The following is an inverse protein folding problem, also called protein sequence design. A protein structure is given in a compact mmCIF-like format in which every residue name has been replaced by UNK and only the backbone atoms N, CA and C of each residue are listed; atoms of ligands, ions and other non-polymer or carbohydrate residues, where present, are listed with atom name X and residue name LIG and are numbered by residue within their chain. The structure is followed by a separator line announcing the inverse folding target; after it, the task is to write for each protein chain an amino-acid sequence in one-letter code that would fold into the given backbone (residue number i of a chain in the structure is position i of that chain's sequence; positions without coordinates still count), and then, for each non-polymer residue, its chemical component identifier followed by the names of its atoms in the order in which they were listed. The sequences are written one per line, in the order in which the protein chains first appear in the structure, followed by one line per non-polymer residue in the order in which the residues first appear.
data_IF_149858772981
#
_entry.id   IF_149858772981
#
_cell.length_a   1.000
_cell.length_b   1.000
_cell.length_c   1.000
_cell.angle_alpha   90.00
_cell.angle_beta   90.00
_cell.angle_gamma   90.00
#
_symmetry.space_group_name_H-M   'P 1'
#
loop_
_entity.id
_entity.type
_entity.pdbx_description
1 polymer ?
#
# COMPACT_ATOMS: atom_id res chain seq x y z
N UNK A 1 -48.90 -49.37 4.28
CA UNK A 1 -47.75 -48.11 4.26
C UNK A 1 -46.69 -48.73 4.23
N UNK A 2 -45.70 -48.50 3.36
CA UNK A 2 -45.46 -46.93 2.83
C UNK A 2 -43.54 -46.31 3.33
N UNK A 3 -43.01 -46.46 2.74
CA UNK A 3 -42.09 -45.97 2.81
C UNK A 3 -41.43 -45.74 0.45
N UNK A 4 -41.56 -45.17 0.10
CA UNK A 4 -40.71 -44.74 -1.45
C UNK A 4 -38.78 -45.11 -0.66
N UNK A 5 -38.57 -45.30 -1.27
CA UNK A 5 -36.79 -44.96 -1.48
C UNK A 5 -37.13 -43.81 -2.31
N UNK A 6 -36.47 -42.67 -2.63
CA UNK A 6 -36.82 -41.88 -3.40
C UNK A 6 -34.66 -41.77 -3.92
N UNK A 7 -34.38 -42.65 -5.02
CA UNK A 7 -32.96 -42.16 -5.36
C UNK A 7 -33.05 -40.92 -5.73
N UNK A 8 -32.42 -39.90 -5.34
CA UNK A 8 -31.96 -38.83 -6.31
C UNK A 8 -30.25 -38.56 -6.60
N UNK A 9 -29.97 -39.15 -7.97
CA UNK A 9 -28.62 -39.06 -8.64
C UNK A 9 -29.11 -37.50 -9.38
N UNK A 10 -28.00 -36.83 -8.99
CA UNK A 10 -27.92 -35.42 -9.27
C UNK A 10 -26.17 -35.10 -9.19
N UNK A 11 -25.92 -35.61 -10.48
CA UNK A 11 -24.70 -34.95 -11.25
C UNK A 11 -25.36 -33.08 -11.75
N UNK A 12 -24.96 -32.47 -10.93
CA UNK A 12 -24.80 -30.96 -11.51
C UNK A 12 -23.85 -30.18 -11.02
N UNK A 13 -22.90 -30.35 -11.64
CA UNK A 13 -21.60 -29.79 -11.82
C UNK A 13 -21.37 -28.65 -12.33
N UNK A 14 -22.68 -27.21 -11.99
CA UNK A 14 -22.45 -26.69 -12.58
C UNK A 14 -20.79 -26.18 -13.23
N UNK A 15 -20.98 -26.20 -14.38
CA UNK A 15 -19.58 -25.66 -14.84
C UNK A 15 -19.17 -24.07 -14.43
N UNK A 16 -18.32 -23.93 -13.00
CA UNK A 16 -17.81 -22.48 -12.41
C UNK A 16 -16.88 -22.14 -13.38
N UNK A 17 -17.55 -21.56 -14.95
CA UNK A 17 -16.17 -20.36 -15.50
C UNK A 17 -16.10 -19.62 -14.18
N UNK A 18 -15.03 -20.01 -14.02
CA UNK A 18 -14.34 -19.51 -13.27
C UNK A 18 -13.73 -18.58 -14.21
N UNK A 19 -14.33 -17.59 -15.25
CA UNK A 19 -13.59 -16.56 -15.95
C UNK A 19 -12.56 -16.01 -14.80
N UNK A 20 -10.85 -16.04 -14.82
CA UNK A 20 -10.02 -15.47 -13.74
C UNK A 20 -10.28 -14.36 -14.27
N UNK A 21 -10.91 -13.14 -14.31
CA UNK A 21 -10.39 -12.08 -14.16
C UNK A 21 -9.46 -11.77 -13.53
N UNK A 22 -8.89 -11.66 -14.13
CA UNK A 22 -6.87 -11.33 -13.19
C UNK A 22 -7.39 -10.44 -12.33
N UNK A 23 -7.64 -10.75 -10.93
CA UNK A 23 -7.58 -10.12 -10.27
C UNK A 23 -7.05 -8.76 -10.14
N UNK A 24 -7.27 -7.86 -10.39
CA UNK A 24 -6.38 -6.40 -10.25
C UNK A 24 -5.95 -6.19 -8.66
N UNK A 25 -4.58 -6.05 -8.56
CA UNK A 25 -4.03 -5.80 -7.75
C UNK A 25 -4.73 -4.65 -7.08
N UNK A 26 -5.14 -4.41 -5.47
CA UNK A 26 -5.69 -3.14 -5.07
C UNK A 26 -4.44 -2.10 -4.85
N UNK A 27 -4.36 -0.83 -5.55
CA UNK A 27 -3.05 -0.35 -5.13
C UNK A 27 -3.54 -0.01 -4.03
N UNK A 28 -2.53 0.53 -2.82
CA UNK A 28 -2.80 1.33 -1.50
C UNK A 28 -1.74 2.10 -1.86
N UNK A 29 -2.17 3.45 -1.41
CA UNK A 29 -1.17 4.45 -1.27
C UNK A 29 -0.62 4.57 0.55
N UNK A 30 0.66 5.28 0.69
CA UNK A 30 0.65 5.50 2.09
C UNK A 30 1.13 6.90 2.11
N UNK A 31 1.07 8.09 2.76
CA UNK A 31 1.40 9.26 2.75
C UNK A 31 1.68 9.86 3.69
N UNK A 32 3.12 10.27 4.28
CA UNK A 32 3.59 10.81 5.34
C UNK A 32 4.52 12.00 5.00
N UNK A 33 4.30 13.17 6.06
CA UNK A 33 5.98 13.41 6.24
C UNK A 33 7.11 13.24 6.89
N UNK A 34 6.85 11.94 7.60
CA UNK A 34 7.56 11.25 8.57
C UNK A 34 8.20 10.13 8.28
N UNK A 35 8.45 9.52 7.23
CA UNK A 35 9.29 8.46 6.31
C UNK A 35 11.46 8.76 7.04
N UNK A 36 11.32 8.90 8.08
CA UNK A 36 12.26 9.74 8.48
C UNK A 36 13.27 8.92 9.64
N UNK A 37 14.70 8.57 9.29
CA UNK A 37 14.83 7.68 10.46
C UNK A 37 14.91 8.04 12.19
N UNK A 38 14.54 9.54 11.93
CA UNK A 38 14.79 10.09 13.09
C UNK A 38 13.06 10.19 13.82
N UNK A 39 12.18 9.84 12.98
CA UNK A 39 10.66 9.96 13.82
C UNK A 39 10.26 8.11 14.02
N UNK A 40 9.11 8.32 15.12
CA UNK A 40 9.05 6.95 15.72
C UNK A 40 8.12 6.12 14.69
N UNK A 41 7.33 7.18 13.37
CA UNK A 41 6.40 6.03 12.60
C UNK A 41 7.22 5.47 11.45
N UNK A 42 8.43 5.86 11.30
CA UNK A 42 9.33 4.83 10.06
C UNK A 42 9.88 3.73 10.61
N UNK A 43 10.23 4.18 12.12
CA UNK A 43 10.26 2.61 12.67
C UNK A 43 9.56 1.52 12.94
N UNK A 44 7.93 1.99 13.51
CA UNK A 44 6.93 1.33 13.63
C UNK A 44 6.30 0.62 12.36
N UNK A 45 6.65 2.13 11.27
CA UNK A 45 5.94 1.26 9.79
C UNK A 45 6.61 0.88 9.09
N UNK A 46 8.62 0.56 8.92
CA UNK A 46 8.67 0.11 8.11
C UNK A 46 9.01 -1.48 7.37
N UNK A 47 8.45 -2.62 8.49
CA UNK A 47 8.21 -3.57 8.42
C UNK A 47 6.44 -4.16 7.60
N UNK A 48 5.56 -2.99 7.49
CA UNK A 48 4.33 -3.04 7.39
C UNK A 48 4.19 -3.51 5.80
N UNK A 49 5.10 -2.15 4.74
CA UNK A 49 4.95 -2.18 3.68
C UNK A 49 5.77 -3.44 2.58
N UNK A 50 6.47 -4.28 3.65
CA UNK A 50 6.90 -5.48 2.91
C UNK A 50 5.78 -6.39 3.15
N UNK A 51 5.27 -6.55 4.82
CA UNK A 51 4.19 -7.95 4.81
C UNK A 51 3.02 -7.59 4.02
N UNK A 52 2.40 -6.77 3.30
CA UNK A 52 1.45 -7.00 2.26
C UNK A 52 1.40 -7.97 1.17
N UNK A 53 0.59 -9.02 1.05
CA UNK A 53 0.76 -10.09 -0.11
C UNK A 53 0.56 -9.17 -1.21
N UNK A 54 1.63 -9.61 -1.91
CA UNK A 54 1.91 -8.66 -3.17
C UNK A 54 1.06 -9.51 -4.72
N UNK A 55 0.45 -10.65 -4.32
CA UNK A 55 -0.98 -10.84 -4.92
C UNK A 55 -1.99 -10.43 -5.15
N UNK A 56 -2.63 -9.89 -3.99
CA UNK A 56 -3.52 -8.71 -3.64
C UNK A 56 -3.80 -7.18 -4.00
N UNK A 57 -2.63 -7.20 -3.61
CA UNK A 57 -1.81 -5.33 -3.35
C UNK A 57 -0.65 -4.79 -3.95
N UNK A 58 -0.57 -3.87 -4.42
CA UNK A 58 0.76 -2.95 -5.22
C UNK A 58 0.66 -1.67 -4.04
N UNK A 59 1.90 -1.41 -3.47
CA UNK A 59 2.68 -0.69 -2.33
C UNK A 59 2.67 0.55 -3.13
N UNK A 60 2.26 1.75 -2.68
CA UNK A 60 2.99 3.05 -2.89
C UNK A 60 3.24 3.96 -1.88
N UNK A 61 4.40 4.61 -1.77
CA UNK A 61 4.57 5.05 -0.61
C UNK A 61 5.18 6.71 -1.01
N UNK A 62 4.44 7.81 0.00
CA UNK A 62 4.84 9.14 -0.72
C UNK A 62 5.39 9.93 0.37
N UNK A 63 6.58 10.44 0.57
CA UNK A 63 7.11 11.08 1.58
C UNK A 63 7.45 12.87 1.05
N UNK A 64 6.58 13.29 2.00
CA UNK A 64 6.05 14.97 2.22
C UNK A 64 7.72 15.51 2.12
N UNK A 65 8.73 15.16 3.09
CA UNK A 65 9.93 15.65 3.38
C UNK A 65 11.14 14.79 2.67
N UNK A 66 12.35 15.14 2.00
CA UNK A 66 13.06 14.15 1.97
C UNK A 66 13.67 13.20 3.28
N UNK A 67 13.54 12.22 3.23
CA UNK A 67 14.36 11.59 4.12
C UNK A 67 15.42 11.49 4.69
N UNK A 68 15.94 11.71 5.58
CA UNK A 68 17.26 11.84 6.37
C UNK A 68 17.31 10.19 7.27
N UNK A 69 18.84 9.74 6.53
CA UNK A 69 19.04 8.82 6.97
C UNK A 69 20.07 9.19 8.46
N UNK A 70 20.23 8.37 9.60
CA UNK A 70 20.54 8.52 10.02
C UNK A 70 22.63 7.20 10.41
N UNK A 71 22.41 6.88 8.88
CA UNK A 71 23.02 5.67 9.41
C UNK A 71 24.33 5.79 8.17
N UNK A 72 25.33 4.99 7.78
CA UNK A 72 26.07 5.42 6.93
C UNK A 72 25.87 4.68 5.33
N UNK A 73 26.42 5.43 3.80
CA UNK A 73 25.66 4.75 3.02
C UNK A 73 26.30 3.02 3.12
N UNK A 74 25.40 2.46 2.57
CA UNK A 74 25.22 0.73 3.20
C UNK A 74 24.80 0.41 4.28
N UNK A 75 24.25 0.99 5.18
CA UNK A 75 23.60 0.48 6.24
C UNK A 75 22.47 0.30 6.13
N UNK A 76 21.44 -0.59 6.06
CA UNK A 76 20.17 -0.54 6.09
C UNK A 76 19.81 0.11 7.10
N UNK A 77 18.32 1.66 6.79
CA UNK A 77 17.78 2.28 8.00
C UNK A 77 16.16 1.89 8.21
N UNK A 78 15.61 2.91 8.71
CA UNK A 78 13.88 2.62 8.29
C UNK A 78 13.22 2.97 7.02
N UNK A 79 14.06 4.53 6.74
CA UNK A 79 13.85 4.61 4.93
C UNK A 79 13.92 3.86 4.10
N UNK A 80 15.28 3.15 4.55
CA UNK A 80 15.85 1.71 3.17
C UNK A 80 14.74 0.79 3.43
N UNK A 81 14.46 0.04 4.65
CA UNK A 81 13.42 -0.82 4.85
C UNK A 81 11.89 -0.31 4.33
N UNK A 82 11.35 0.98 4.12
CA UNK A 82 10.27 1.52 3.90
C UNK A 82 10.33 1.42 2.28
N UNK A 83 11.17 1.79 1.38
CA UNK A 83 11.74 1.48 0.09
C UNK A 83 11.71 0.66 -0.67
N UNK A 84 12.31 -0.43 0.55
CA UNK A 84 12.42 -2.16 -0.14
C UNK A 84 11.35 -2.39 0.01
N UNK A 85 10.65 -2.27 1.36
CA UNK A 85 8.98 -2.99 1.16
C UNK A 85 7.57 -2.03 0.38
N UNK A 86 8.29 -1.22 -0.53
CA UNK A 86 7.48 -0.30 -1.84
C UNK A 86 7.44 -1.09 -2.98
N UNK A 87 6.21 -0.92 -3.22
CA UNK A 87 6.38 -1.76 -4.77
C UNK A 87 6.74 0.39 -6.01
N UNK A 88 6.34 1.10 -5.17
CA UNK A 88 6.68 2.47 -4.90
C UNK A 88 7.25 3.43 -4.57
N UNK A 89 8.28 4.22 -4.28
CA UNK A 89 8.31 5.09 -3.74
C UNK A 89 8.41 6.24 -4.45
N UNK A 90 7.94 7.18 -3.42
CA UNK A 90 7.37 8.55 -4.18
C UNK A 90 8.35 9.97 -3.54
N UNK A 91 8.90 10.58 -3.77
CA UNK A 91 9.13 11.78 -2.99
C UNK A 91 8.35 12.89 -3.69
N UNK A 92 7.90 13.67 -2.95
CA UNK A 92 6.48 14.82 -3.18
C UNK A 92 6.72 16.02 -1.79
N UNK A 93 7.91 16.32 -1.82
CA UNK A 93 8.28 18.10 -0.90
C UNK A 93 7.25 18.39 -0.95
N UNK A 94 6.75 19.60 -0.26
CA UNK A 94 6.35 20.69 -0.47
C UNK A 94 6.93 21.96 -0.95
N UNK A 95 8.19 22.19 -0.86
CA UNK A 95 9.24 22.41 -1.53
C UNK A 95 9.76 22.49 -2.24
N UNK A 96 9.53 21.37 -3.21
CA UNK A 96 9.94 21.90 -4.64
C UNK A 96 8.88 21.46 -5.75
N UNK A 97 7.59 20.79 -5.11
CA UNK A 97 6.27 20.63 -5.82
C UNK A 97 5.11 21.30 -5.70
N UNK A 98 4.47 21.99 -6.42
CA UNK A 98 2.93 22.61 -6.09
C UNK A 98 2.29 21.73 -5.52
N UNK A 99 1.23 21.99 -4.86
CA UNK A 99 -0.07 20.96 -4.37
C UNK A 99 -1.05 20.37 -5.37
N UNK A 100 -0.54 21.15 -6.61
CA UNK A 100 -1.17 20.47 -7.72
C UNK A 100 -0.57 19.78 -8.42
N UNK A 101 0.46 19.73 -8.41
CA UNK A 101 1.55 18.46 -8.64
C UNK A 101 1.48 17.23 -8.15
N UNK A 102 1.33 17.97 -6.66
CA UNK A 102 1.63 16.43 -6.02
C UNK A 102 0.11 15.98 -6.02
N UNK A 103 -0.89 16.47 -6.11
CA UNK A 103 -2.35 15.66 -6.21
C UNK A 103 -2.71 14.96 -7.32
N UNK A 104 -1.89 16.04 -8.96
CA UNK A 104 -1.58 15.04 -10.19
C UNK A 104 -1.21 14.22 -10.03
N UNK A 105 0.35 13.82 -9.43
CA UNK A 105 0.85 12.87 -9.42
C UNK A 105 0.15 11.63 -8.48
N UNK A 106 -0.45 11.53 -7.40
CA UNK A 106 -1.42 10.84 -6.68
C UNK A 106 -2.30 10.10 -7.63
N UNK A 107 -3.29 11.04 -8.27
CA UNK A 107 -4.23 11.02 -9.37
C UNK A 107 -3.74 9.67 -10.43
N UNK A 108 -2.53 10.39 -11.12
CA UNK A 108 -2.03 9.87 -11.94
C UNK A 108 -1.58 8.03 -11.86
N UNK A 109 -1.33 7.40 -10.59
CA UNK A 109 -1.22 6.31 -10.39
C UNK A 109 -2.56 5.43 -9.51
N UNK A 110 -3.81 6.05 -9.56
CA UNK A 110 -4.81 5.79 -9.82
C UNK A 110 -4.74 4.69 -8.46
N UNK A 111 -4.81 5.28 -7.49
CA UNK A 111 -5.12 4.24 -6.39
C UNK A 111 -6.47 4.41 -5.93
N UNK A 112 -6.43 3.04 -5.29
CA UNK A 112 -7.66 2.52 -4.65
C UNK A 112 -7.78 2.96 -3.50
N UNK A 113 -6.87 3.14 -2.63
CA UNK A 113 -6.83 3.26 -1.18
C UNK A 113 -5.64 4.15 -0.85
N UNK A 114 -5.57 5.50 -0.50
CA UNK A 114 -5.11 6.44 -0.21
C UNK A 114 -5.07 6.27 1.86
N UNK A 115 -4.05 6.23 2.20
CA UNK A 115 -3.96 6.26 2.99
C UNK A 115 -2.97 7.56 4.09
N UNK A 116 -3.94 8.70 4.80
CA UNK A 116 -3.15 9.61 5.45
C UNK A 116 -2.39 9.31 6.77
N UNK A 117 -0.59 8.79 7.13
CA UNK A 117 -0.43 8.81 8.04
C UNK A 117 0.33 10.12 8.30
N UNK A 118 0.06 11.24 8.13
CA UNK A 118 0.04 12.62 8.38
C UNK A 118 -0.43 12.79 9.99
N UNK A 119 0.49 12.62 11.22
CA UNK A 119 0.01 12.51 12.66
C UNK A 119 -0.40 13.92 12.59
N UNK A 120 -1.01 14.53 13.62
CA UNK A 120 -1.56 15.90 14.61
C UNK A 120 0.19 15.85 15.56
N UNK A 121 1.32 15.88 14.72
CA UNK A 121 2.48 16.52 15.12
C UNK A 121 3.38 17.44 15.06
N UNK A 122 2.76 18.65 14.39
CA UNK A 122 2.92 19.94 14.23
C UNK A 122 3.48 20.42 12.80
N UNK A 123 3.40 19.35 11.88
CA UNK A 123 3.88 19.18 10.60
C UNK A 123 2.75 19.08 9.55
N UNK A 124 1.52 19.01 9.75
CA UNK A 124 0.47 18.79 9.02
C UNK A 124 0.10 20.55 8.84
N UNK A 125 -0.23 20.80 7.55
CA UNK A 125 -0.80 21.67 6.92
C UNK A 125 -2.43 21.14 6.22
N UNK A 126 -3.14 21.31 7.18
CA UNK A 126 -4.10 21.54 6.61
C UNK A 126 -4.63 22.79 5.49
#
# INVERSE_FOLDING_TARGET
GGRNQIFVSRDTTYPQQQQQEERKKIRVGYLSPDFTSTHPLAFLMQSIFQYHNRDDFEIYTYSLNRPMSTKNEGEDDEVTAIQKGSDCFKLLPPSELSLLDMAKQIQDDELHILVDLCGYAGTSKA
#
